data_IF_828346206286
#
_entry.id   IF_828346206286
#
_cell.length_a   1.000
_cell.length_b   1.000
_cell.length_c   1.000
_cell.angle_alpha   90.00
_cell.angle_beta   90.00
_cell.angle_gamma   90.00
#
_symmetry.space_group_name_H-M   'P 1'
#
loop_
_entity.id
_entity.type
_entity.pdbx_description
1 polymer ?
#
# COMPACT_ATOMS: atom_id res chain seq x y z
N UNK A 1 4.58 -7.87 6.69
CA UNK A 1 3.28 -7.05 6.33
C UNK A 1 3.23 -5.89 7.48
N UNK A 2 2.95 -4.68 7.61
CA UNK A 2 2.85 -3.90 9.02
C UNK A 2 1.38 -3.48 8.51
N UNK A 3 0.68 -3.93 9.13
CA UNK A 3 -1.10 -3.53 9.58
C UNK A 3 -1.45 -2.97 10.56
N UNK A 4 -2.43 -1.91 10.82
CA UNK A 4 -2.70 -1.38 12.29
C UNK A 4 -3.71 -2.21 12.97
N UNK A 5 -4.26 -3.30 12.51
CA UNK A 5 -4.71 -4.19 13.54
C UNK A 5 -4.67 -5.39 12.54
N UNK A 6 -5.17 -6.52 13.46
CA UNK A 6 -4.92 -8.38 12.57
C UNK A 6 -6.05 -8.56 11.82
N UNK A 7 -5.66 -9.45 11.26
CA UNK A 7 -6.74 -9.83 9.61
C UNK A 7 -7.37 -11.10 10.84
N UNK A 8 -8.98 -10.99 10.29
CA UNK A 8 -9.92 -11.42 10.48
C UNK A 8 -10.22 -12.14 8.65
N UNK A 9 -10.47 -13.52 9.01
CA UNK A 9 -10.60 -14.47 7.56
C UNK A 9 -12.08 -13.89 7.45
N UNK A 10 -13.01 -14.21 8.76
CA UNK A 10 -14.26 -13.77 8.52
C UNK A 10 -15.05 -12.37 8.18
N UNK A 11 -13.73 -11.63 8.60
CA UNK A 11 -14.08 -9.89 8.35
C UNK A 11 -13.65 -9.59 6.68
N UNK A 12 -14.67 -10.09 5.76
CA UNK A 12 -14.16 -10.08 4.60
C UNK A 12 -14.13 -8.68 3.99
N UNK A 13 -14.77 -7.84 4.41
CA UNK A 13 -14.24 -6.13 4.29
C UNK A 13 -13.19 -5.76 4.73
N UNK A 14 -12.58 -5.79 5.70
CA UNK A 14 -11.27 -5.13 6.37
C UNK A 14 -10.28 -6.44 5.18
N UNK A 15 -10.52 -7.61 4.86
CA UNK A 15 -9.87 -8.69 3.87
C UNK A 15 -9.50 -8.03 2.52
N UNK A 16 -10.75 -7.42 2.01
CA UNK A 16 -10.94 -6.47 1.28
C UNK A 16 -10.34 -5.16 1.23
N UNK A 17 -10.17 -4.22 1.75
CA UNK A 17 -9.71 -3.28 1.58
C UNK A 17 -8.15 -3.81 1.96
N UNK A 18 -7.81 -4.16 3.10
CA UNK A 18 -6.28 -4.63 2.70
C UNK A 18 -5.94 -5.19 1.10
N UNK A 19 -6.75 -5.81 0.53
CA UNK A 19 -5.95 -6.02 -0.48
C UNK A 19 -6.19 -5.11 -2.09
N UNK A 20 -7.23 -4.00 -1.62
CA UNK A 20 -7.60 -2.87 -2.74
C UNK A 20 -5.97 -1.88 -1.81
N UNK A 21 -5.81 -1.64 -0.71
CA UNK A 21 -5.00 -0.52 -0.11
C UNK A 21 -3.10 -1.27 -0.52
N UNK A 22 -3.16 -2.68 -1.07
CA UNK A 22 -2.08 -2.98 -1.28
C UNK A 22 -2.17 -3.12 -2.60
N UNK A 23 -2.98 -2.99 -3.78
CA UNK A 23 -2.99 -3.09 -4.95
C UNK A 23 -3.23 -1.73 -5.78
N UNK A 24 -3.81 -0.87 -4.60
CA UNK A 24 -3.39 0.51 -4.91
C UNK A 24 -2.36 1.11 -5.16
N UNK A 25 -1.24 0.95 -3.91
CA UNK A 25 0.69 1.21 -4.24
C UNK A 25 0.77 0.79 -5.50
N UNK A 26 0.73 -0.40 -6.18
CA UNK A 26 0.97 -0.78 -7.63
C UNK A 26 0.46 -0.26 -8.68
N UNK A 27 -0.93 -0.22 -8.20
CA UNK A 27 -1.46 0.98 -10.03
C UNK A 27 -0.89 2.21 -9.85
N UNK A 28 -0.32 2.82 -8.63
CA UNK A 28 0.05 4.08 -9.09
C UNK A 28 1.89 4.45 -9.50
N UNK A 29 2.00 2.95 -9.30
CA UNK A 29 3.60 2.62 -9.62
C UNK A 29 3.41 2.49 -11.16
N UNK A 30 2.87 1.80 -11.68
CA UNK A 30 2.16 0.95 -13.50
C UNK A 30 1.82 2.55 -14.12
N UNK A 31 1.21 3.54 -13.49
CA UNK A 31 0.73 4.75 -13.22
C UNK A 31 1.65 5.75 -13.99
N UNK A 32 2.58 6.05 -12.87
CA UNK A 32 3.13 7.25 -12.68
C UNK A 32 4.90 6.88 -13.09
N UNK A 33 5.07 5.27 -12.67
CA UNK A 33 6.77 5.42 -12.21
C UNK A 33 6.79 5.51 -13.44
N UNK A 34 7.89 6.69 -13.08
CA UNK A 34 9.05 7.26 -14.01
C UNK A 34 8.62 8.25 -14.70
N UNK A 35 7.48 9.37 -14.37
CA UNK A 35 7.28 10.20 -14.52
C UNK A 35 8.58 11.27 -13.82
N UNK A 36 8.78 12.19 -14.41
CA UNK A 36 9.77 13.45 -13.34
C UNK A 36 9.02 14.26 -12.58
N UNK A 37 8.78 13.73 -11.52
CA UNK A 37 8.05 14.11 -10.48
C UNK A 37 8.09 13.59 -8.93
N UNK A 38 8.74 14.00 -8.15
CA UNK A 38 8.59 13.54 -6.66
C UNK A 38 9.31 12.36 -6.76
N UNK A 39 8.95 11.44 -5.53
CA UNK A 39 9.42 9.83 -5.55
C UNK A 39 9.48 8.68 -7.21
N UNK A 40 8.23 9.10 -7.88
CA UNK A 40 8.20 8.79 -8.89
C UNK A 40 9.20 8.14 -10.01
N UNK A 41 10.16 9.60 -10.04
CA UNK A 41 11.18 9.97 -11.26
C UNK A 41 11.96 9.19 -10.88
N UNK A 42 12.42 8.41 -9.40
CA UNK A 42 13.82 7.62 -8.92
C UNK A 42 13.04 6.50 -8.03
N UNK A 43 12.85 6.36 -7.46
CA UNK A 43 12.38 5.26 -6.32
C UNK A 43 10.81 4.40 -6.72
N UNK A 44 9.65 4.86 -7.10
CA UNK A 44 8.55 3.98 -7.33
C UNK A 44 8.62 4.08 -8.83
N UNK A 45 9.40 3.18 -9.29
CA UNK A 45 9.22 2.66 -10.68
C UNK A 45 8.87 1.20 -10.44
N UNK A 46 8.39 0.87 -11.63
CA UNK A 46 8.45 -0.28 -11.91
C UNK A 46 9.43 -1.52 -11.93
N UNK A 47 10.30 -1.31 -12.28
CA UNK A 47 11.61 -1.88 -11.83
C UNK A 47 11.82 -2.11 -10.30
N UNK A 48 11.99 -1.34 -9.45
CA UNK A 48 12.48 -0.80 -8.18
C UNK A 48 11.07 -2.11 -7.43
N UNK A 49 9.80 -2.41 -7.71
CA UNK A 49 9.38 -2.95 -7.86
C UNK A 49 9.37 -4.73 -7.75
N UNK A 50 9.36 -4.62 -8.97
CA UNK A 50 10.09 -6.17 -9.72
C UNK A 50 10.85 -6.60 -9.04
N UNK A 51 12.06 -5.53 -8.54
CA UNK A 51 13.41 -6.53 -7.78
C UNK A 51 12.84 -6.75 -6.72
N UNK A 52 11.97 -6.39 -6.14
CA UNK A 52 11.53 -6.92 -4.57
C UNK A 52 10.58 -8.52 -4.37
N UNK A 53 9.49 -8.00 -5.96
CA UNK A 53 8.65 -9.84 -5.74
C UNK A 53 9.59 -10.50 -6.58
N UNK A 54 10.97 -10.00 -7.34
CA UNK A 54 11.27 -11.41 -7.69
C UNK A 54 12.64 -12.03 -7.17
N UNK A 55 12.69 -11.50 -6.06
CA UNK A 55 13.79 -12.05 -4.92
C UNK A 55 13.43 -13.20 -4.39
N UNK A 56 13.73 -14.53 -5.31
CA UNK A 56 13.47 -15.60 -5.03
C UNK A 56 14.74 -15.92 -3.78
N UNK A 57 15.54 -15.10 -2.80
CA UNK A 57 15.43 -16.04 -1.65
C UNK A 57 14.56 -15.85 -0.67
N UNK A 58 13.09 -15.40 -0.69
CA UNK A 58 12.58 -15.17 0.21
C UNK A 58 11.14 -15.50 0.07
N UNK A 59 9.95 -16.04 0.13
CA UNK A 59 8.93 -16.55 0.26
C UNK A 59 8.46 -15.38 -0.26
N UNK A 60 6.89 -15.95 -1.25
CA UNK A 60 5.71 -14.57 -2.19
C UNK A 60 5.06 -13.58 -0.63
N UNK A 61 4.86 -14.48 0.15
CA UNK A 61 4.08 -13.38 1.60
C UNK A 61 5.55 -12.53 1.79
N UNK A 62 7.15 -13.10 2.04
CA UNK A 62 7.86 -11.92 2.35
C UNK A 62 7.95 -11.04 1.36
N UNK A 63 7.87 -11.21 0.33
CA UNK A 63 8.11 -10.49 -0.73
C UNK A 63 7.50 -9.62 -0.78
N UNK A 64 5.78 -9.91 -0.95
CA UNK A 64 4.69 -8.69 -0.39
C UNK A 64 4.36 -7.69 0.66
N UNK A 65 5.33 -8.53 1.45
CA UNK A 65 5.80 -7.78 2.69
C UNK A 65 7.20 -6.58 2.39
N UNK A 66 8.07 -6.78 2.05
CA UNK A 66 9.18 -5.92 1.67
C UNK A 66 8.53 -5.06 0.87
N UNK A 67 7.46 -5.26 -0.21
CA UNK A 67 7.05 -3.76 -0.87
C UNK A 67 5.91 -3.16 -0.38
N UNK A 68 5.63 -3.88 0.66
CA UNK A 68 4.56 -2.92 1.42
C UNK A 68 5.80 -2.19 2.57
N UNK A 69 6.20 -2.70 3.62
CA UNK A 69 7.40 -1.63 3.65
C UNK A 69 8.15 -0.61 3.52
N UNK A 70 8.43 -1.09 2.01
CA UNK A 70 8.92 -0.07 0.96
C UNK A 70 8.03 1.22 0.78
N UNK A 71 6.56 0.90 0.80
CA UNK A 71 5.64 1.62 0.62
C UNK A 71 5.64 3.02 1.69
N UNK A 72 5.73 2.21 2.94
CA UNK A 72 5.25 2.56 4.35
C UNK A 72 6.69 3.39 4.62
N UNK A 73 8.03 3.30 4.22
CA UNK A 73 8.85 3.79 4.30
C UNK A 73 8.75 5.43 3.19
N UNK A 74 8.60 5.38 2.21
CA UNK A 74 8.06 6.77 1.29
C UNK A 74 7.24 7.06 1.36
N UNK A 75 6.11 6.52 2.36
CA UNK A 75 5.03 8.11 3.00
C UNK A 75 5.30 8.14 4.22
N UNK A 76 6.31 7.62 4.84
CA UNK A 76 6.17 7.75 6.38
C UNK A 76 5.12 7.66 7.06
N UNK A 77 4.52 6.19 6.80
CA UNK A 77 3.51 5.73 7.74
C UNK A 77 4.12 4.65 8.70
N UNK A 78 3.47 4.38 9.67
CA UNK A 78 3.62 3.32 10.65
C UNK A 78 2.85 2.10 10.36
N UNK A 79 1.40 1.94 9.90
CA UNK A 79 1.03 0.50 9.64
C UNK A 79 -0.28 1.28 8.41
N UNK A 80 -0.54 -0.10 7.87
CA UNK A 80 -1.47 -0.07 6.81
C UNK A 80 -3.25 0.18 7.59
N UNK A 81 -3.88 0.99 7.41
CA UNK A 81 -5.12 0.44 7.82
C UNK A 81 -5.94 -0.04 7.26
N UNK A 82 -6.73 -0.63 7.58
CA UNK A 82 -7.13 -1.95 6.92
C UNK A 82 -9.04 -2.10 7.16
N UNK A 83 -9.39 -0.77 8.28
CA UNK A 83 -10.82 -1.11 8.97
C UNK A 83 -11.64 -0.04 7.70
N UNK A 84 -12.52 -1.07 7.40
CA UNK A 84 -13.54 -0.95 6.15
C UNK A 84 -14.17 0.68 7.08
N UNK A 85 -14.92 0.01 8.05
CA UNK A 85 -15.52 1.29 8.55
C UNK A 85 -15.03 2.78 8.69
N UNK A 86 -13.54 3.31 8.80
CA UNK A 86 -12.74 3.93 9.19
C UNK A 86 -12.60 4.06 7.69
N UNK A 87 -12.15 3.95 6.40
CA UNK A 87 -12.38 3.83 4.98
C UNK A 87 -13.41 4.92 4.90
N UNK A 88 -14.64 4.13 4.86
CA UNK A 88 -16.19 4.69 4.62
C UNK A 88 -16.63 6.12 5.36
N UNK A 89 -15.85 6.46 6.37
CA UNK A 89 -16.50 7.25 7.18
C UNK A 89 -15.48 8.32 6.82
N UNK A 90 -14.43 7.93 6.54
CA UNK A 90 -13.09 9.44 5.64
C UNK A 90 -13.98 9.37 4.63
N UNK A 91 -13.98 9.05 3.69
CA UNK A 91 -15.15 8.93 2.32
C UNK A 91 -16.41 9.97 2.23
N UNK A 92 -16.88 9.37 3.52
CA UNK A 92 -18.02 10.63 3.83
C UNK A 92 -17.46 12.00 4.21
N UNK A 93 -16.26 12.29 4.94
CA UNK A 93 -16.17 13.67 5.44
C UNK A 93 -15.82 14.67 3.85
N UNK A 94 -17.02 15.40 3.98
CA UNK A 94 -16.86 16.58 3.22
C UNK A 94 -15.96 17.24 3.02
N UNK A 95 -15.48 17.53 4.49
CA UNK A 95 -14.49 19.04 4.25
C UNK A 95 -12.59 18.65 4.60
N UNK A 96 -12.07 19.02 3.61
CA UNK A 96 -10.84 18.87 2.74
C UNK A 96 -10.30 18.61 4.34
N UNK A 97 -9.92 18.01 5.26
CA UNK A 97 -8.84 17.33 6.29
C UNK A 97 -8.32 16.60 6.14
N UNK A 98 -7.63 16.35 4.64
CA UNK A 98 -7.31 15.14 3.79
C UNK A 98 -6.21 14.50 4.98
N UNK A 99 -6.86 13.34 5.79
CA UNK A 99 -5.84 12.41 5.84
C UNK A 99 -5.63 11.26 4.48
N UNK A 100 -4.22 11.24 4.33
CA UNK A 100 -3.46 10.38 3.16
C UNK A 100 -3.68 8.99 3.92
N UNK A 101 -4.48 8.35 3.32
CA UNK A 101 -4.77 6.54 3.19
C UNK A 101 -3.84 6.46 2.32
#
# INVERSE_FOLDING_TARGET
MNICEDIDPHNTDNLHNFWQSMIGNYMGVVQYGGDNSGNYRTYLTPQTLCTMLNDENNDILTRMANVNNFFMEIYSESCVDIDYNSYIQYMQQTTSAGKSY
#
